data_IF_525373966568
#
_entry.id   IF_525373966568
#
_cell.length_a   1.000
_cell.length_b   1.000
_cell.length_c   1.000
_cell.angle_alpha   90.00
_cell.angle_beta   90.00
_cell.angle_gamma   90.00
#
_symmetry.space_group_name_H-M   'P 1'
#
loop_
_entity.id
_entity.type
_entity.pdbx_description
1 polymer ?
#
# COMPACT_ATOMS: atom_id res chain seq x y z
N UNK A 1 -43.77 -17.16 14.31
CA UNK A 1 -43.04 -16.11 14.28
C UNK A 1 -41.31 -16.57 15.20
N UNK A 2 -41.01 -17.99 15.12
CA UNK A 2 -40.04 -18.30 16.00
C UNK A 2 -39.13 -18.74 14.96
N UNK A 3 -39.16 -19.26 14.12
CA UNK A 3 -38.52 -20.24 13.17
C UNK A 3 -37.76 -19.16 12.19
N UNK A 4 -38.05 -18.22 12.17
CA UNK A 4 -37.35 -16.98 11.29
C UNK A 4 -35.82 -16.31 11.86
N UNK A 5 -36.07 -16.65 13.27
CA UNK A 5 -35.00 -15.50 14.06
C UNK A 5 -33.61 -16.31 14.12
N UNK A 6 -33.85 -17.97 14.31
CA UNK A 6 -33.00 -19.02 14.33
C UNK A 6 -32.27 -18.81 13.06
N UNK A 7 -32.90 -18.95 12.00
CA UNK A 7 -32.15 -18.80 10.45
C UNK A 7 -31.25 -17.14 10.40
N UNK A 8 -31.55 -16.32 11.31
CA UNK A 8 -30.48 -15.48 11.40
C UNK A 8 -29.44 -15.35 11.84
N UNK A 9 -29.37 -16.26 13.34
CA UNK A 9 -28.63 -16.30 14.19
C UNK A 9 -27.56 -17.25 14.07
N UNK A 10 -28.33 -18.31 12.90
CA UNK A 10 -27.36 -19.24 12.32
C UNK A 10 -26.29 -18.58 11.29
N UNK A 11 -26.55 -17.59 10.65
CA UNK A 11 -25.84 -16.82 9.03
C UNK A 11 -24.51 -16.34 9.93
N UNK A 12 -24.85 -15.55 11.24
CA UNK A 12 -23.70 -14.49 11.68
C UNK A 12 -22.64 -15.87 12.47
N UNK A 13 -23.24 -17.02 12.72
CA UNK A 13 -22.16 -17.75 13.46
C UNK A 13 -21.09 -18.71 11.88
N UNK A 14 -21.59 -18.23 10.83
CA UNK A 14 -20.94 -19.42 9.31
C UNK A 14 -19.46 -18.65 8.86
N UNK A 15 -19.03 -17.24 9.43
CA UNK A 15 -17.73 -16.80 9.39
C UNK A 15 -16.76 -16.59 10.20
N UNK A 16 -16.08 -17.51 10.96
CA UNK A 16 -15.26 -18.33 11.95
C UNK A 16 -13.84 -17.21 11.15
N UNK A 17 -14.11 -17.05 10.24
CA UNK A 17 -12.84 -16.40 9.43
C UNK A 17 -12.77 -15.21 8.88
N UNK A 18 -13.77 -13.72 9.29
CA UNK A 18 -14.25 -13.02 9.26
C UNK A 18 -12.50 -11.80 10.04
N UNK A 19 -11.21 -12.47 9.81
CA UNK A 19 -10.35 -11.65 9.73
C UNK A 19 -9.60 -11.66 8.54
N UNK A 20 -10.39 -10.67 7.45
CA UNK A 20 -10.05 -10.42 5.99
C UNK A 20 -9.10 -10.10 5.73
N UNK A 21 -7.80 -10.54 6.60
CA UNK A 21 -6.30 -10.18 6.08
C UNK A 21 -5.85 -10.70 4.57
N UNK A 22 -5.85 -9.11 3.98
CA UNK A 22 -5.61 -9.44 2.39
C UNK A 22 -4.05 -10.36 1.97
N UNK A 23 -4.59 -11.03 1.17
CA UNK A 23 -3.39 -11.79 0.62
C UNK A 23 -1.92 -11.23 0.94
N UNK A 24 -0.93 -12.01 1.27
CA UNK A 24 0.46 -11.51 0.68
C UNK A 24 1.14 -11.50 -0.25
N UNK A 25 1.27 -10.67 -1.37
CA UNK A 25 1.68 -10.67 -2.74
C UNK A 25 3.38 -10.37 -3.18
N UNK A 26 3.81 -10.47 -4.26
CA UNK A 26 4.95 -10.43 -4.73
C UNK A 26 5.22 -9.40 -5.27
N UNK A 27 6.08 -8.09 -4.52
CA UNK A 27 5.86 -6.66 -5.54
C UNK A 27 7.06 -6.90 -6.96
N UNK A 28 8.13 -7.51 -6.30
CA UNK A 28 9.54 -7.98 -7.10
C UNK A 28 10.26 -9.09 -6.27
N UNK A 29 11.19 -10.13 -7.13
CA UNK A 29 11.77 -10.88 -6.46
C UNK A 29 12.88 -11.40 -7.79
N UNK A 30 14.06 -11.39 -7.51
CA UNK A 30 15.09 -12.01 -7.73
C UNK A 30 16.04 -12.97 -6.83
N UNK A 31 16.75 -13.60 -6.68
CA UNK A 31 18.12 -14.38 -6.37
C UNK A 31 18.89 -13.58 -5.46
N UNK A 32 18.96 -12.16 -4.77
CA UNK A 32 19.00 -11.32 -4.05
C UNK A 32 18.20 -10.69 -3.06
N UNK A 33 16.88 -10.25 -3.74
CA UNK A 33 16.47 -9.26 -2.86
C UNK A 33 14.58 -10.04 -3.44
N UNK A 34 13.97 -10.21 -2.46
CA UNK A 34 12.54 -10.26 -2.70
C UNK A 34 11.62 -9.42 -1.52
N UNK A 35 10.22 -8.62 -2.32
CA UNK A 35 10.04 -7.59 -1.62
C UNK A 35 8.38 -7.98 -1.70
N UNK A 36 7.90 -8.40 -0.31
CA UNK A 36 6.38 -8.46 -0.33
C UNK A 36 5.95 -7.61 0.31
N UNK A 37 4.77 -7.65 -0.01
CA UNK A 37 3.10 -6.41 0.62
C UNK A 37 2.22 -7.37 1.07
N UNK A 38 1.53 -6.59 1.75
CA UNK A 38 0.23 -6.81 2.08
C UNK A 38 -0.57 -6.04 2.73
N UNK A 39 -2.09 -5.91 2.08
CA UNK A 39 -2.46 -4.67 2.44
C UNK A 39 -3.14 -4.48 3.78
N UNK A 40 -2.55 -3.36 4.59
CA UNK A 40 -3.30 -3.25 5.65
C UNK A 40 -4.40 -2.65 6.08
N UNK A 41 -5.55 -2.28 5.01
CA UNK A 41 -6.87 -0.80 4.81
C UNK A 41 -7.74 -2.57 5.07
N UNK A 42 -8.34 -2.24 6.11
CA UNK A 42 -9.86 -3.57 6.09
C UNK A 42 -10.49 -3.60 4.89
N UNK A 43 -10.47 -2.24 4.31
CA UNK A 43 -11.63 -2.32 3.23
C UNK A 43 -11.52 -2.62 1.60
N UNK A 44 -9.59 -2.58 1.79
CA UNK A 44 -9.42 -3.40 -0.06
C UNK A 44 -7.75 -3.21 -0.04
N UNK A 45 -7.81 -4.91 -0.73
CA UNK A 45 -6.69 -4.38 -1.53
C UNK A 45 -6.43 -3.72 -2.60
N UNK A 46 -4.79 -3.12 -2.94
CA UNK A 46 -4.25 -2.63 -3.55
C UNK A 46 -3.02 -3.57 -4.40
N UNK A 47 -3.07 -2.99 -5.69
CA UNK A 47 -2.15 -3.53 -6.65
C UNK A 47 -0.79 -2.81 -6.52
N UNK A 48 0.39 -3.59 -6.52
CA UNK A 48 1.85 -3.05 -6.12
C UNK A 48 2.66 -3.97 -7.10
N UNK A 49 3.97 -3.16 -7.55
CA UNK A 49 4.85 -4.20 -8.28
C UNK A 49 6.20 -2.86 -8.48
N UNK A 50 7.40 -3.43 -8.90
CA UNK A 50 8.33 -2.89 -9.41
C UNK A 50 9.27 -3.82 -10.49
N UNK A 51 9.10 -2.56 -11.24
CA UNK A 51 9.69 -3.18 -13.07
C UNK A 51 11.31 -4.04 -12.79
N UNK A 52 12.13 -3.56 -11.87
CA UNK A 52 13.43 -4.28 -11.70
C UNK A 52 13.89 -4.52 -10.37
N UNK A 53 13.87 -5.48 -9.64
CA UNK A 53 14.28 -6.18 -8.23
C UNK A 53 15.57 -6.21 -8.74
N UNK A 54 16.44 -5.10 -8.70
CA UNK A 54 17.72 -4.90 -7.92
C UNK A 54 18.36 -4.75 -6.77
N UNK A 55 19.43 -5.15 -6.37
CA UNK A 55 20.31 -5.12 -4.93
C UNK A 55 21.69 -4.47 -5.61
N UNK A 56 22.03 -3.24 -4.86
CA UNK A 56 20.72 -2.95 -4.24
C UNK A 56 19.92 -1.86 -4.94
N UNK A 57 18.87 -1.55 -4.21
CA UNK A 57 17.81 -0.78 -4.70
C UNK A 57 18.31 0.25 -5.32
N UNK A 58 17.78 0.41 -7.01
CA UNK A 58 18.07 1.93 -7.72
C UNK A 58 17.41 3.27 -7.12
N UNK A 59 18.18 4.10 -7.36
CA UNK A 59 17.77 5.52 -7.11
C UNK A 59 16.27 5.75 -7.98
N UNK A 60 16.13 5.22 -9.24
CA UNK A 60 15.46 5.28 -9.76
C UNK A 60 14.62 4.33 -9.58
N UNK A 61 13.52 4.31 -8.91
CA UNK A 61 12.45 3.07 -8.84
C UNK A 61 11.87 3.16 -9.59
N UNK A 62 11.35 2.44 -10.36
CA UNK A 62 10.01 2.31 -11.15
C UNK A 62 9.06 1.39 -10.98
N UNK A 63 7.92 2.03 -10.28
CA UNK A 63 6.69 1.02 -9.82
C UNK A 63 5.26 1.34 -10.66
N UNK A 64 4.81 0.18 -10.37
CA UNK A 64 3.32 0.55 -10.60
C UNK A 64 2.42 0.00 -9.45
N UNK A 65 1.49 1.32 -9.36
CA UNK A 65 0.33 1.04 -7.98
C UNK A 65 -1.06 1.27 -9.12
N UNK A 66 -1.81 0.49 -8.80
CA UNK A 66 -3.30 0.58 -8.86
C UNK A 66 -3.97 0.11 -7.65
N UNK A 67 -5.58 1.07 -7.24
CA UNK A 67 -6.06 1.34 -6.58
C UNK A 67 -7.43 1.99 -6.66
N UNK A 68 -8.23 1.42 -5.86
CA UNK A 68 -9.60 2.53 -5.78
C UNK A 68 -9.79 3.03 -4.79
N UNK A 69 -10.07 4.39 -5.03
CA UNK A 69 -10.27 6.15 -3.98
C UNK A 69 -11.33 5.12 -2.97
N UNK A 70 -10.87 5.57 -1.58
CA UNK A 70 -12.09 5.16 -0.60
C UNK A 70 -12.45 6.55 -0.46
N UNK A 71 -11.36 7.60 -0.55
CA UNK A 71 -11.53 8.74 -0.12
C UNK A 71 -11.41 10.16 -1.19
N UNK A 72 -11.58 11.20 -0.92
CA UNK A 72 -11.15 12.12 -1.43
C UNK A 72 -9.20 12.90 -1.63
N UNK A 73 -8.98 12.91 -2.67
CA UNK A 73 -6.93 13.03 -2.68
C UNK A 73 -6.78 14.12 -3.10
N UNK A 74 -7.37 15.33 -2.41
CA UNK A 74 -6.97 17.00 -2.32
C UNK A 74 -5.61 17.20 -1.72
N UNK A 75 -5.47 16.45 -0.83
CA UNK A 75 -4.23 16.35 0.01
C UNK A 75 -3.97 14.87 0.33
N UNK A 76 -3.04 14.52 0.18
CA UNK A 76 -2.35 13.55 0.42
C UNK A 76 -0.99 13.29 0.59
N UNK A 77 -0.27 12.11 2.34
CA UNK A 77 1.03 12.16 2.47
C UNK A 77 1.01 10.58 3.02
N UNK A 78 2.18 10.43 2.84
CA UNK A 78 3.22 8.92 2.78
C UNK A 78 3.81 9.38 4.15
N UNK A 79 3.09 8.32 4.95
CA UNK A 79 4.41 7.88 5.68
C UNK A 79 5.13 6.65 5.67
N UNK A 80 6.15 6.42 6.27
CA UNK A 80 6.86 5.28 5.81
C UNK A 80 7.82 5.06 7.09
N UNK A 81 7.32 3.64 7.71
CA UNK A 81 8.23 3.39 8.70
C UNK A 81 8.91 1.98 8.74
N UNK A 82 10.32 2.03 8.74
CA UNK A 82 11.45 1.41 8.29
C UNK A 82 11.57 0.03 9.78
N UNK A 83 10.77 -0.83 10.06
CA UNK A 83 11.25 -1.58 11.71
C UNK A 83 12.58 -2.72 10.86
N UNK A 84 14.01 -2.97 11.99
CA UNK A 84 14.36 -4.34 12.67
C UNK A 84 14.33 -4.98 13.14
N UNK A 85 14.17 -6.37 13.48
CA UNK A 85 14.40 -6.73 14.60
C UNK A 85 13.67 -6.16 16.06
N UNK A 86 11.92 -5.51 15.19
CA UNK A 86 10.61 -5.19 16.08
C UNK A 86 11.01 -3.57 16.50
N UNK A 87 12.46 -2.71 15.79
CA UNK A 87 12.39 -1.62 16.02
C UNK A 87 12.62 -0.86 15.12
N UNK A 88 12.04 0.16 15.08
CA UNK A 88 11.60 1.38 14.58
C UNK A 88 13.16 1.96 14.01
N UNK A 89 14.02 2.00 13.25
CA UNK A 89 14.70 2.70 12.56
C UNK A 89 14.78 3.42 11.91
N UNK A 90 13.52 4.02 11.23
CA UNK A 90 13.75 5.22 10.12
C UNK A 90 12.02 5.74 10.16
N UNK A 91 11.66 6.56 10.50
CA UNK A 91 10.18 6.99 10.19
C UNK A 91 10.18 8.55 9.28
N UNK A 92 9.55 8.60 8.67
CA UNK A 92 9.49 9.76 7.50
C UNK A 92 8.27 9.53 6.84
N UNK A 93 7.48 11.10 6.73
CA UNK A 93 6.59 11.26 6.09
C UNK A 93 6.52 12.46 4.76
N UNK A 94 6.07 11.79 3.50
CA UNK A 94 6.10 12.87 2.27
C UNK A 94 4.61 13.18 1.87
N UNK A 95 4.81 14.57 1.88
CA UNK A 95 3.44 15.02 0.55
C UNK A 95 3.71 14.58 -0.50
N UNK A 96 2.82 13.78 -0.73
CA UNK A 96 2.54 13.16 -2.01
C UNK A 96 1.34 14.25 -3.00
N UNK A 97 0.66 14.67 -2.36
CA UNK A 97 -0.21 15.80 -3.33
C UNK A 97 -0.36 16.85 -2.21
N UNK A 98 -0.64 18.25 -2.39
CA UNK A 98 -0.44 19.26 -1.49
C UNK A 98 -1.38 20.57 -2.45
N UNK A 99 -2.08 21.44 -2.21
CA UNK A 99 -2.94 22.13 -3.02
C UNK A 99 -2.60 23.05 -3.71
N UNK A 100 -1.18 23.63 -3.38
CA UNK A 100 -0.65 24.49 -3.83
C UNK A 100 0.43 23.60 -5.25
N UNK A 101 0.91 22.43 -4.53
CA UNK A 101 2.53 21.91 -5.63
C UNK A 101 1.63 20.53 -5.31
N UNK A 102 0.97 19.91 -6.43
CA UNK A 102 0.59 18.73 -6.89
C UNK A 102 2.00 18.03 -7.68
N UNK A 103 2.52 17.14 -7.04
CA UNK A 103 3.58 16.14 -7.48
C UNK A 103 3.12 15.22 -8.61
N UNK A 104 1.90 14.79 -8.33
CA UNK A 104 1.32 13.93 -9.41
C UNK A 104 -0.07 14.06 -10.09
N UNK A 105 -0.31 13.02 -11.00
CA UNK A 105 -0.97 13.71 -12.06
C UNK A 105 -2.81 13.49 -11.44
N UNK A 106 -2.56 12.45 -10.01
CA UNK A 106 -3.79 11.84 -9.56
C UNK A 106 -4.19 12.63 -8.65
N UNK A 107 -3.67 14.00 -8.05
CA UNK A 107 -3.92 14.70 -7.21
C UNK A 107 -5.17 15.32 -7.99
N UNK A 108 -6.19 15.70 -6.46
CA UNK A 108 -7.43 15.92 -6.96
C UNK A 108 -8.26 15.13 -6.85
N UNK A 109 -7.84 13.86 -7.65
CA UNK A 109 -9.16 12.65 -7.77
C UNK A 109 -10.17 12.10 -6.46
N UNK A 110 -10.99 11.90 -6.66
CA UNK A 110 -12.54 11.67 -6.07
C UNK A 110 -12.39 10.26 -5.14
N UNK A 111 -12.89 10.14 -4.17
CA UNK A 111 -13.68 8.84 -3.88
C UNK A 111 -14.53 8.30 -4.59
N UNK A 112 -14.03 7.00 -4.92
CA UNK A 112 -14.58 5.40 -5.78
C UNK A 112 -13.97 5.76 -7.55
N UNK A 113 -13.22 6.84 -7.73
CA UNK A 113 -12.08 6.76 -9.14
C UNK A 113 -10.52 5.58 -9.00
N UNK A 114 -10.46 5.29 -9.90
CA UNK A 114 -9.38 4.37 -10.08
C UNK A 114 -8.46 5.11 -10.42
N UNK A 115 -7.06 4.71 -9.59
CA UNK A 115 -5.61 5.28 -9.94
C UNK A 115 -4.84 4.43 -10.18
N UNK A 116 -4.20 4.45 -11.55
CA UNK A 116 -3.50 3.47 -12.16
C UNK A 116 -1.82 4.62 -12.29
N UNK A 117 -0.98 4.19 -11.38
CA UNK A 117 0.21 4.68 -11.88
C UNK A 117 1.39 3.66 -12.46
N UNK A 118 2.10 4.38 -13.43
CA UNK A 118 3.77 3.76 -13.43
C UNK A 118 4.43 4.98 -14.28
N UNK A 119 5.48 4.96 -12.92
CA UNK A 119 6.30 5.76 -13.12
C UNK A 119 7.62 5.72 -12.36
N UNK A 120 8.40 6.62 -12.33
CA UNK A 120 9.69 6.66 -11.65
C UNK A 120 9.23 7.44 -10.24
N UNK A 121 9.92 6.37 -9.31
CA UNK A 121 9.96 7.74 -7.52
C UNK A 121 11.33 7.46 -7.63
N UNK A 122 11.63 9.37 -7.39
CA UNK A 122 13.07 9.77 -6.70
C UNK A 122 13.22 9.25 -5.55
N UNK A 123 14.22 8.37 -5.41
CA UNK A 123 14.29 7.80 -3.80
C UNK A 123 15.39 8.84 -3.08
N UNK A 124 15.86 9.88 -3.34
CA UNK A 124 16.37 10.96 -3.41
C UNK A 124 16.18 10.99 -1.25
N UNK A 125 14.71 11.20 -1.14
CA UNK A 125 14.33 11.18 0.21
C UNK A 125 14.76 9.97 1.03
N UNK A 126 15.15 8.48 1.07
CA UNK A 126 14.89 7.41 1.39
C UNK A 126 16.59 7.37 1.52
N UNK A 127 17.08 7.35 3.16
CA UNK A 127 18.70 7.66 3.43
C UNK A 127 18.42 6.19 3.67
N UNK A 128 18.74 5.70 2.31
CA UNK A 128 19.08 3.81 2.27
C UNK A 128 20.64 3.62 2.61
N UNK A 129 20.47 3.78 4.28
CA UNK A 129 21.76 3.51 5.01
C UNK A 129 22.79 2.57 4.70
N UNK A 130 23.72 2.82 3.55
CA UNK A 130 25.15 2.01 3.51
C UNK A 130 25.13 1.53 4.83
N UNK A 131 24.73 0.24 5.22
CA UNK A 131 25.20 -1.18 5.93
C UNK A 131 26.71 -1.15 5.69
N UNK A 132 27.54 -0.49 6.72
CA UNK A 132 28.73 -0.44 6.97
C UNK A 132 29.22 -1.54 7.61
#
# INVERSE_FOLDING_TARGET
MKIFMAAFFASVLLCPGCSSKWTTHTACKNDKLELLYQSCDPLQDLGFSMDHCNNPISKNLKIRFGVILRHDIQELFLDINLFSMGKSILSYSYPVCEVDFPKFSFCGKKKGEKIYYAGDINNQAFPIGKVS
#
